data_IF_802372271508
#
_entry.id   IF_802372271508
#
_cell.length_a   1.000
_cell.length_b   1.000
_cell.length_c   1.000
_cell.angle_alpha   90.00
_cell.angle_beta   90.00
_cell.angle_gamma   90.00
#
_symmetry.space_group_name_H-M   'P 1'
#
loop_
_entity.id
_entity.type
_entity.pdbx_description
1 polymer ?
#
# COMPACT_ATOMS: atom_id res chain seq x y z
N UNK A 1 -40.47 -9.01 41.54
CA UNK A 1 -39.08 -8.37 41.46
C UNK A 1 -37.94 -9.33 40.80
N UNK A 2 -37.96 -10.67 40.86
CA UNK A 2 -36.90 -11.02 40.08
C UNK A 2 -36.81 -11.60 38.60
N UNK A 3 -38.55 -11.49 37.75
CA UNK A 3 -38.66 -11.47 36.61
C UNK A 3 -38.24 -10.48 35.53
N UNK A 4 -37.97 -9.66 36.34
CA UNK A 4 -37.80 -8.06 35.68
C UNK A 4 -36.05 -8.18 36.17
N UNK A 5 -35.63 -8.37 36.84
CA UNK A 5 -33.88 -8.70 37.08
C UNK A 5 -33.77 -9.42 35.50
N UNK A 6 -34.15 -10.59 35.55
CA UNK A 6 -34.31 -11.61 34.82
C UNK A 6 -34.50 -11.09 33.27
N UNK A 7 -34.92 -10.52 32.25
CA UNK A 7 -35.06 -9.61 31.78
C UNK A 7 -34.00 -8.46 31.39
N UNK A 8 -33.60 -7.93 32.26
CA UNK A 8 -32.66 -7.20 32.17
C UNK A 8 -31.32 -7.88 31.60
N UNK A 9 -31.03 -8.99 32.64
CA UNK A 9 -29.99 -9.54 32.48
C UNK A 9 -30.30 -10.35 30.77
N UNK A 10 -31.04 -10.97 30.32
CA UNK A 10 -31.18 -11.26 29.00
C UNK A 10 -31.08 -10.05 27.71
N UNK A 11 -31.37 -9.07 27.80
CA UNK A 11 -31.37 -8.16 27.10
C UNK A 11 -29.99 -7.45 27.09
N UNK A 12 -29.33 -7.40 28.19
CA UNK A 12 -27.88 -7.30 28.41
C UNK A 12 -26.86 -8.07 27.68
N UNK A 13 -27.48 -9.44 27.85
CA UNK A 13 -26.46 -10.46 27.11
C UNK A 13 -26.61 -10.79 25.61
N UNK A 14 -28.19 -9.96 25.41
CA UNK A 14 -28.82 -10.05 23.81
C UNK A 14 -27.68 -8.58 22.44
N UNK A 15 -26.92 -7.75 23.90
CA UNK A 15 -26.32 -6.70 23.19
C UNK A 15 -24.54 -7.13 22.74
N UNK A 16 -24.01 -8.43 23.80
CA UNK A 16 -22.67 -9.27 23.49
C UNK A 16 -22.17 -9.09 22.31
N UNK A 17 -23.13 -9.72 21.29
CA UNK A 17 -22.94 -9.80 19.51
C UNK A 17 -22.47 -9.48 18.62
N UNK A 18 -23.02 -7.90 18.99
CA UNK A 18 -22.92 -6.67 17.91
C UNK A 18 -21.53 -6.21 18.42
N UNK A 19 -21.40 -6.08 19.74
CA UNK A 19 -20.12 -5.63 19.85
C UNK A 19 -18.78 -6.61 19.42
N UNK A 20 -18.87 -7.79 19.39
CA UNK A 20 -18.22 -8.82 18.82
C UNK A 20 -17.41 -8.72 17.48
N UNK A 21 -19.36 -8.09 16.26
CA UNK A 21 -18.66 -7.96 14.96
C UNK A 21 -18.35 -6.91 14.46
N UNK A 22 -16.82 -6.64 15.09
CA UNK A 22 -16.01 -5.76 14.28
C UNK A 22 -15.48 -6.27 12.70
N UNK A 23 -16.30 -5.66 11.69
CA UNK A 23 -15.49 -6.18 10.27
C UNK A 23 -14.70 -5.50 10.00
N UNK A 24 -13.17 -6.04 10.03
CA UNK A 24 -11.94 -5.22 9.61
C UNK A 24 -12.30 -5.50 7.94
N UNK A 25 -12.07 -4.38 7.91
CA UNK A 25 -11.92 -3.60 6.47
C UNK A 25 -10.91 -4.32 5.68
N UNK A 26 -9.79 -5.07 6.21
CA UNK A 26 -9.20 -5.81 5.38
C UNK A 26 -9.33 -7.01 4.32
N UNK A 27 -9.56 -6.59 2.99
CA UNK A 27 -8.98 -7.50 2.10
C UNK A 27 -8.81 -9.28 2.04
N UNK A 28 -9.84 -10.29 1.81
CA UNK A 28 -8.95 -11.55 2.44
C UNK A 28 -8.31 -11.42 1.55
N UNK A 29 -7.58 -11.16 0.91
CA UNK A 29 -6.12 -11.29 -0.60
C UNK A 29 -5.40 -9.57 -0.31
N UNK A 30 -3.78 -10.31 0.34
CA UNK A 30 -3.25 -9.29 -0.40
C UNK A 30 -2.81 -9.79 -1.17
N UNK A 31 -1.45 -9.13 -2.30
CA UNK A 31 -0.77 -8.95 -3.33
C UNK A 31 0.19 -7.59 -3.32
N UNK A 32 1.71 -8.19 -3.61
CA UNK A 32 2.74 -7.47 -3.66
C UNK A 32 3.48 -7.43 -4.38
N UNK A 33 4.11 -6.64 -5.18
CA UNK A 33 5.28 -6.29 -6.04
C UNK A 33 6.26 -5.23 -5.63
N UNK A 34 7.44 -6.17 -5.56
CA UNK A 34 8.71 -5.19 -5.51
C UNK A 34 9.36 -4.99 -6.58
N UNK A 35 9.85 -3.72 -7.00
CA UNK A 35 10.70 -3.21 -7.89
C UNK A 35 11.62 -2.45 -7.10
N UNK A 36 13.43 -2.99 -7.26
CA UNK A 36 14.32 -2.57 -7.63
C UNK A 36 15.27 -2.06 -8.80
N UNK A 37 15.44 -0.47 -8.54
CA UNK A 37 16.63 -0.11 -9.97
C UNK A 37 18.09 0.69 -9.40
N UNK A 38 18.51 0.48 -9.97
CA UNK A 38 19.59 1.06 -9.49
C UNK A 38 20.76 2.27 -10.81
N UNK A 39 20.75 3.73 -10.32
CA UNK A 39 21.20 4.51 -11.93
C UNK A 39 22.92 4.80 -11.12
N UNK A 40 23.70 4.79 -11.70
CA UNK A 40 24.91 5.73 -11.36
C UNK A 40 24.45 7.15 -12.11
N UNK A 41 25.04 7.71 -11.67
CA UNK A 41 24.88 9.43 -12.04
C UNK A 41 25.91 10.44 -11.66
N UNK A 42 25.70 11.32 -11.59
CA UNK A 42 26.73 12.86 -11.54
C UNK A 42 26.28 12.72 -10.49
N UNK A 43 27.43 13.62 -9.64
CA UNK A 43 27.22 14.22 -8.17
C UNK A 43 26.13 15.08 -8.35
N UNK A 44 26.05 15.83 -8.86
CA UNK A 44 24.67 16.86 -9.28
C UNK A 44 23.41 16.93 -9.70
N UNK A 45 22.89 15.39 -9.57
CA UNK A 45 22.21 14.74 -10.64
C UNK A 45 20.89 15.15 -10.06
N UNK A 46 19.69 15.07 -10.38
CA UNK A 46 18.36 15.65 -10.03
C UNK A 46 17.79 14.56 -9.55
N UNK A 47 16.98 14.30 -8.66
CA UNK A 47 16.12 13.54 -8.66
C UNK A 47 14.86 13.54 -8.54
N UNK A 48 13.53 13.19 -9.38
CA UNK A 48 12.07 13.72 -9.72
C UNK A 48 11.25 11.94 -9.41
N UNK A 49 10.58 12.27 -8.24
CA UNK A 49 9.54 11.18 -7.74
C UNK A 49 8.34 11.46 -7.79
N UNK A 50 7.78 10.65 -8.80
CA UNK A 50 6.50 11.03 -9.05
C UNK A 50 5.62 9.96 -8.30
N UNK A 51 5.15 10.26 -6.55
CA UNK A 51 4.35 9.32 -6.16
C UNK A 51 2.72 9.37 -6.10
N UNK A 52 1.85 8.12 -6.34
CA UNK A 52 0.70 9.05 -6.71
C UNK A 52 -0.15 8.19 -5.06
N UNK A 53 0.54 7.47 -4.37
CA UNK A 53 -0.17 6.72 -3.17
C UNK A 53 0.91 6.57 -2.57
N UNK A 54 1.19 6.18 -1.25
CA UNK A 54 1.91 5.93 -0.12
C UNK A 54 3.01 6.75 0.24
N UNK A 55 3.97 6.58 1.17
CA UNK A 55 4.84 6.99 1.89
C UNK A 55 6.10 6.80 0.70
N UNK A 56 6.97 8.02 0.66
CA UNK A 56 8.22 8.22 -0.04
C UNK A 56 9.33 8.06 1.44
N UNK A 57 10.59 7.34 1.31
CA UNK A 57 11.19 7.19 2.46
C UNK A 57 12.95 7.49 1.61
N UNK A 58 13.53 8.78 1.80
CA UNK A 58 14.84 8.88 1.03
C UNK A 58 15.91 8.89 2.35
N UNK A 59 16.66 7.89 1.93
CA UNK A 59 18.41 7.74 2.66
C UNK A 59 19.32 8.29 1.84
N UNK A 60 19.87 9.53 2.33
CA UNK A 60 21.30 9.94 1.37
C UNK A 60 22.04 9.18 2.02
N UNK A 61 23.69 9.24 1.35
CA UNK A 61 25.00 8.50 1.58
C UNK A 61 25.41 8.83 0.76
N UNK A 62 27.13 8.61 0.81
CA UNK A 62 28.10 9.36 0.56
C UNK A 62 28.25 8.24 -1.29
N UNK A 63 28.22 8.21 -2.16
CA UNK A 63 28.51 7.99 -3.36
C UNK A 63 27.11 8.47 -4.82
N UNK A 64 27.33 8.13 -5.45
CA UNK A 64 26.97 8.62 -7.15
C UNK A 64 26.03 7.92 -7.62
N UNK A 65 25.57 6.79 -6.49
CA UNK A 65 24.27 6.36 -6.95
C UNK A 65 23.10 6.27 -6.05
N UNK A 66 21.66 6.49 -7.37
CA UNK A 66 20.30 6.12 -6.69
C UNK A 66 19.92 5.21 -7.05
N UNK A 67 19.79 4.74 -5.69
CA UNK A 67 18.77 3.19 -5.20
C UNK A 67 17.40 3.28 -5.54
N UNK A 68 16.21 3.17 -6.38
CA UNK A 68 14.96 3.14 -6.17
C UNK A 68 14.07 1.89 -5.67
N UNK A 69 13.94 1.82 -4.70
CA UNK A 69 13.41 0.48 -3.90
C UNK A 69 11.60 1.07 -4.44
N UNK A 70 10.53 0.51 -4.98
CA UNK A 70 9.30 0.80 -4.89
C UNK A 70 8.63 -1.12 -4.57
N UNK A 71 7.94 -0.72 -3.17
CA UNK A 71 7.12 -1.59 -2.64
C UNK A 71 5.43 -1.52 -3.34
N UNK A 72 5.05 -2.31 -4.14
CA UNK A 72 3.49 -1.88 -4.65
C UNK A 72 2.48 -2.87 -3.47
N UNK A 73 1.66 -2.41 -3.16
CA UNK A 73 0.50 -3.26 -2.46
C UNK A 73 -0.92 -3.21 -2.77
N UNK A 74 -1.41 -4.42 -3.16
CA UNK A 74 -2.62 -4.14 -3.34
C UNK A 74 -3.54 -5.14 -2.99
N UNK A 75 -4.64 -5.00 -1.91
CA UNK A 75 -5.63 -5.97 -0.98
C UNK A 75 -6.87 -5.49 -1.46
N UNK A 76 -8.07 -6.86 -1.86
CA UNK A 76 -8.94 -6.80 -1.84
C UNK A 76 -9.84 -8.48 -1.34
N UNK A 77 -11.13 -8.56 -1.83
CA UNK A 77 -11.70 -9.62 -1.34
C UNK A 77 -11.79 -10.72 -2.53
N UNK A 78 -11.05 -10.34 -3.98
CA UNK A 78 -10.99 -10.94 -5.21
C UNK A 78 -9.79 -11.19 -5.24
N UNK A 79 -9.21 -12.61 -5.39
CA UNK A 79 -7.41 -12.56 -6.12
C UNK A 79 -7.40 -12.00 -7.26
N UNK A 80 -8.45 -12.23 -8.20
CA UNK A 80 -7.95 -12.19 -9.69
C UNK A 80 -8.15 -10.48 -10.07
N UNK A 81 -9.18 -10.08 -9.24
CA UNK A 81 -9.28 -8.55 -9.21
C UNK A 81 -7.91 -7.73 -8.58
N UNK A 82 -7.19 -8.55 -7.55
CA UNK A 82 -6.10 -7.87 -7.06
C UNK A 82 -4.86 -8.04 -7.84
N UNK A 83 -5.11 -9.00 -8.41
CA UNK A 83 -3.97 -9.69 -9.32
C UNK A 83 -3.65 -8.25 -10.18
N UNK A 84 -4.76 -8.44 -11.30
CA UNK A 84 -5.19 -7.50 -12.00
C UNK A 84 -4.81 -5.95 -11.61
N UNK A 85 -5.27 -6.02 -10.44
CA UNK A 85 -4.86 -3.74 -10.04
C UNK A 85 -3.52 -3.62 -9.56
N UNK A 86 -2.99 -5.14 -9.57
CA UNK A 86 -1.22 -5.06 -9.24
C UNK A 86 -0.89 -4.69 -10.26
N UNK A 87 -0.66 -5.91 -11.35
CA UNK A 87 -0.33 -5.60 -12.73
C UNK A 87 -0.38 -4.57 -13.11
N UNK A 88 -1.89 -3.55 -13.74
CA UNK A 88 -2.14 -2.30 -13.81
C UNK A 88 -1.36 -1.61 -13.27
N UNK A 89 -0.63 -1.41 -12.07
CA UNK A 89 0.32 -0.58 -11.60
C UNK A 89 1.61 -0.71 -11.71
N UNK A 90 2.62 0.55 -12.73
CA UNK A 90 3.65 -0.35 -13.16
C UNK A 90 4.62 1.14 -12.49
N UNK A 91 5.69 1.68 -13.14
CA UNK A 91 6.52 2.30 -12.48
C UNK A 91 7.39 2.69 -13.89
N UNK A 92 7.04 4.06 -14.18
CA UNK A 92 8.24 4.52 -15.49
C UNK A 92 9.63 5.31 -15.04
N UNK A 93 10.48 4.30 -15.25
CA UNK A 93 11.79 4.78 -14.82
C UNK A 93 12.61 5.94 -16.22
N UNK A 94 13.12 7.17 -16.49
CA UNK A 94 13.99 7.93 -16.91
C UNK A 94 14.92 8.45 -15.98
N UNK A 95 16.05 7.66 -16.40
CA UNK A 95 17.84 7.96 -15.74
C UNK A 95 18.36 8.13 -17.08
N UNK A 96 19.04 9.23 -16.86
CA UNK A 96 20.26 9.95 -17.23
C UNK A 96 21.44 10.16 -16.47
N UNK A 97 22.55 10.56 -16.95
CA UNK A 97 23.54 10.78 -15.92
C UNK A 97 23.47 12.44 -14.95
N UNK A 98 22.31 13.25 -15.59
CA UNK A 98 22.36 14.12 -14.64
C UNK A 98 20.82 14.16 -14.17
N UNK A 99 20.11 13.22 -14.43
CA UNK A 99 18.83 13.59 -14.13
C UNK A 99 18.10 12.15 -14.12
N UNK A 100 17.48 11.35 -12.56
CA UNK A 100 16.58 10.44 -12.46
C UNK A 100 15.18 10.95 -12.05
N UNK A 101 14.70 9.96 -12.46
CA UNK A 101 13.07 10.17 -12.51
C UNK A 101 12.52 8.68 -12.63
N UNK A 102 11.31 8.66 -11.36
CA UNK A 102 10.84 7.91 -11.15
C UNK A 102 9.01 7.93 -11.03
N UNK A 103 8.00 7.61 -11.69
CA UNK A 103 6.98 8.12 -11.83
C UNK A 103 5.57 6.54 -11.63
N UNK A 104 5.11 6.67 -10.64
CA UNK A 104 3.71 5.75 -10.66
C UNK A 104 2.60 5.94 -11.68
N UNK A 105 2.82 4.77 -12.81
CA UNK A 105 1.93 4.63 -14.32
C UNK A 105 0.40 3.97 -13.47
N UNK A 106 -0.36 4.51 -13.80
CA UNK A 106 -1.66 3.16 -13.64
C UNK A 106 -2.21 2.93 -15.58
N UNK A 107 -1.93 1.73 -15.47
CA UNK A 107 -2.46 1.54 -17.10
C UNK A 107 -4.30 1.54 -17.00
N UNK A 108 -4.91 2.61 -17.50
CA UNK A 108 -6.13 2.62 -17.76
C UNK A 108 -7.25 1.76 -18.27
N UNK A 109 -7.23 0.45 -17.45
CA UNK A 109 -8.14 -0.58 -17.68
C UNK A 109 -9.91 -0.10 -18.42
#
# INVERSE_FOLDING_TARGET
MKTQLYYKTVFALLLIPPLMLGNNKNGKYTKEKTIKKEFTVNSNALLKIYNSYGNISIVTYSGNIVTIEVNIQTNGNDTEKVQKKLDDISVDFNASSNEVSAKTIFSKS
#
